data_IF_003151310919
#
_entry.id   IF_003151310919
#
_cell.length_a   1.000
_cell.length_b   1.000
_cell.length_c   1.000
_cell.angle_alpha   90.00
_cell.angle_beta   90.00
_cell.angle_gamma   90.00
#
_symmetry.space_group_name_H-M   'P 1'
#
loop_
_entity.id
_entity.type
_entity.pdbx_description
1 polymer ?
#
# COMPACT_ATOMS: atom_id res chain seq x y z
N UNK A 1 -0.58 -50.23 45.38
CA UNK A 1 -0.13 -51.49 44.26
C UNK A 1 -0.50 -49.77 42.84
N UNK A 2 0.16 -49.96 42.28
CA UNK A 2 0.25 -49.35 40.66
C UNK A 2 -0.72 -49.52 39.83
N UNK A 3 -1.90 -49.48 39.04
CA UNK A 3 -1.88 -49.69 37.89
C UNK A 3 -2.48 -48.39 37.01
N UNK A 4 -1.80 -48.30 36.26
CA UNK A 4 -1.83 -47.77 34.80
C UNK A 4 -2.92 -48.39 33.94
N UNK A 5 -4.09 -47.66 33.64
CA UNK A 5 -4.36 -47.86 31.92
C UNK A 5 -4.88 -46.61 31.38
N UNK A 6 -3.71 -46.46 30.14
CA UNK A 6 -4.03 -45.70 28.94
C UNK A 6 -5.06 -45.90 27.62
N UNK A 7 -5.59 -45.13 26.77
CA UNK A 7 -6.23 -45.13 25.71
C UNK A 7 -7.43 -45.50 25.42
N UNK A 8 -8.31 -44.64 25.41
CA UNK A 8 -8.97 -44.58 23.78
C UNK A 8 -10.17 -43.52 23.69
N UNK A 9 -9.23 -41.66 22.93
CA UNK A 9 -9.92 -41.98 21.75
C UNK A 9 -11.58 -42.42 21.52
N UNK A 10 -11.96 -41.26 21.17
CA UNK A 10 -13.63 -40.99 20.58
C UNK A 10 -14.54 -39.96 20.50
N UNK A 11 -14.71 -39.33 19.74
CA UNK A 11 -15.86 -37.44 20.03
C UNK A 11 -15.21 -36.63 20.22
N UNK A 12 -14.24 -35.48 19.48
CA UNK A 12 -14.84 -35.65 18.47
C UNK A 12 -15.94 -34.79 18.54
N UNK A 13 -15.99 -33.52 18.90
CA UNK A 13 -16.65 -32.51 19.20
C UNK A 13 -16.20 -30.96 18.66
N UNK A 14 -15.48 -31.30 17.19
CA UNK A 14 -15.25 -30.12 16.59
C UNK A 14 -16.40 -29.26 16.60
N UNK A 15 -15.93 -28.15 16.99
CA UNK A 15 -16.87 -27.14 16.73
C UNK A 15 -16.00 -26.52 15.08
N UNK A 16 -16.05 -26.96 14.44
CA UNK A 16 -15.79 -26.66 13.20
C UNK A 16 -16.89 -25.30 12.59
N UNK A 17 -16.66 -24.38 13.38
CA UNK A 17 -16.63 -23.23 12.58
C UNK A 17 -16.08 -22.84 11.49
N UNK A 18 -15.90 -23.29 10.25
CA UNK A 18 -15.64 -23.17 9.05
C UNK A 18 -16.02 -21.80 8.92
N UNK A 19 -15.85 -20.52 9.58
CA UNK A 19 -16.29 -18.97 8.97
C UNK A 19 -14.77 -18.64 7.52
N UNK A 20 -15.04 -19.42 6.93
CA UNK A 20 -14.43 -18.34 5.63
C UNK A 20 -13.56 -17.21 5.81
N UNK A 21 -12.30 -18.08 5.22
CA UNK A 21 -11.26 -17.23 4.91
C UNK A 21 -11.59 -16.24 3.88
N UNK A 22 -12.41 -15.49 3.48
CA UNK A 22 -12.38 -14.51 2.55
C UNK A 22 -12.63 -13.20 2.73
N UNK A 23 -13.42 -13.12 4.46
CA UNK A 23 -13.36 -11.51 4.97
C UNK A 23 -12.32 -10.82 5.60
N UNK A 24 -11.05 -11.35 5.40
CA UNK A 24 -9.61 -10.93 6.13
C UNK A 24 -8.56 -10.13 5.45
N UNK A 25 -9.26 -9.90 3.71
CA UNK A 25 -8.39 -9.31 3.00
C UNK A 25 -8.69 -7.51 3.34
N UNK A 26 -7.63 -6.88 3.46
CA UNK A 26 -7.29 -5.71 4.37
C UNK A 26 -7.82 -4.94 2.90
N UNK A 27 -8.91 -3.84 2.96
CA UNK A 27 -9.19 -3.27 1.90
C UNK A 27 -8.61 -1.93 1.90
N UNK A 28 -8.17 -1.30 0.87
CA UNK A 28 -7.60 0.19 0.45
C UNK A 28 -8.30 0.92 -0.41
N UNK A 29 -9.35 2.26 -0.34
CA UNK A 29 -9.89 2.78 -1.02
C UNK A 29 -10.18 3.43 -2.32
N UNK A 30 -8.19 3.67 -2.59
CA UNK A 30 -8.20 4.31 -3.60
C UNK A 30 -6.19 3.66 -3.56
N UNK A 31 -6.15 3.76 -4.98
CA UNK A 31 -4.75 3.39 -5.50
C UNK A 31 -4.73 4.32 -6.75
N UNK A 32 -3.15 4.00 -7.17
CA UNK A 32 -3.05 4.86 -8.46
C UNK A 32 -2.74 3.26 -9.61
N UNK A 33 -2.63 2.33 -8.97
CA UNK A 33 -2.52 0.91 -9.78
C UNK A 33 -2.95 0.79 -10.88
N UNK A 34 -2.84 0.18 -11.86
CA UNK A 34 -3.82 -0.12 -13.27
C UNK A 34 -4.29 1.17 -14.36
N UNK A 35 -3.65 2.48 -13.65
CA UNK A 35 -3.89 3.64 -14.10
C UNK A 35 -2.71 4.44 -15.03
N UNK A 36 -3.06 5.77 -15.33
CA UNK A 36 -1.96 5.92 -16.48
C UNK A 36 -1.48 7.38 -15.50
N UNK A 37 -0.66 7.81 -16.17
CA UNK A 37 0.21 9.11 -15.58
C UNK A 37 -0.91 10.27 -15.07
N UNK A 38 -1.43 10.89 -15.55
CA UNK A 38 -2.30 11.67 -15.09
C UNK A 38 -3.30 11.20 -13.64
N UNK A 39 -3.96 9.87 -13.88
CA UNK A 39 -4.49 9.37 -12.03
C UNK A 39 -3.42 9.61 -11.58
N UNK A 40 -2.57 9.26 -11.89
CA UNK A 40 -1.06 9.50 -10.47
C UNK A 40 -0.70 10.60 -10.20
N UNK A 41 -1.07 11.43 -11.49
CA UNK A 41 -0.55 12.68 -10.65
C UNK A 41 -1.60 13.19 -9.69
N UNK A 42 -2.90 12.78 -10.10
CA UNK A 42 -3.49 13.44 -9.17
C UNK A 42 -4.14 12.87 -8.06
N UNK A 43 -3.74 11.60 -7.98
CA UNK A 43 -3.60 10.59 -6.09
C UNK A 43 -2.50 11.23 -5.53
N UNK A 44 -1.43 11.65 -6.38
CA UNK A 44 -0.43 12.45 -5.59
C UNK A 44 -0.51 13.56 -4.73
N UNK A 45 -1.49 14.60 -5.45
CA UNK A 45 -1.96 16.11 -5.32
C UNK A 45 -2.83 15.95 -4.03
N UNK A 46 -3.60 14.35 -4.14
CA UNK A 46 -4.89 14.13 -2.94
C UNK A 46 -4.16 13.71 -1.95
N UNK A 47 -2.82 13.03 -1.89
CA UNK A 47 -2.30 12.33 -1.33
C UNK A 47 -1.46 13.71 -0.58
N UNK A 48 -0.66 14.59 -1.12
CA UNK A 48 -0.23 15.86 -0.50
C UNK A 48 -1.15 16.61 0.11
N UNK A 49 -2.32 16.81 -0.44
CA UNK A 49 -3.06 17.57 0.48
C UNK A 49 -4.23 16.98 1.53
N UNK A 50 -3.61 15.43 1.85
CA UNK A 50 -4.01 14.68 3.03
C UNK A 50 -2.98 15.08 3.66
N UNK A 51 -1.68 15.45 3.70
CA UNK A 51 -0.98 15.60 4.60
C UNK A 51 -0.32 17.25 5.40
N UNK A 52 -1.22 17.80 5.93
CA UNK A 52 -1.00 19.05 6.17
C UNK A 52 0.12 19.66 6.34
N UNK A 53 0.80 20.42 5.40
CA UNK A 53 2.63 21.15 6.18
C UNK A 53 3.15 20.60 5.37
N UNK A 54 2.81 20.22 4.51
CA UNK A 54 3.60 19.36 3.53
C UNK A 54 3.11 19.57 2.08
N UNK A 55 4.22 20.57 1.24
CA UNK A 55 3.69 20.80 0.12
C UNK A 55 5.07 20.73 -0.63
N UNK A 56 4.72 20.62 -2.55
CA UNK A 56 5.27 19.79 -3.35
C UNK A 56 6.42 20.93 -3.63
N UNK A 57 7.62 20.13 -3.56
CA UNK A 57 9.07 21.07 -3.52
C UNK A 57 9.29 20.82 -4.99
N UNK A 58 9.45 19.24 -5.70
CA UNK A 58 9.44 18.99 -7.15
C UNK A 58 9.16 18.00 -7.60
N UNK A 59 8.85 17.40 -8.85
CA UNK A 59 9.25 16.36 -9.56
C UNK A 59 10.13 15.82 -10.63
N UNK A 60 10.42 14.74 -9.94
CA UNK A 60 11.54 13.95 -10.30
C UNK A 60 11.20 12.83 -11.52
N UNK A 61 11.21 13.32 -12.87
CA UNK A 61 10.99 12.17 -14.09
C UNK A 61 11.94 11.99 -14.73
N UNK A 62 13.19 11.29 -14.29
CA UNK A 62 14.73 11.36 -14.86
C UNK A 62 15.24 9.81 -15.38
N UNK A 63 13.74 8.93 -15.40
CA UNK A 63 13.77 7.91 -16.06
C UNK A 63 12.16 7.74 -16.86
N UNK A 64 12.10 7.21 -17.96
CA UNK A 64 10.81 6.94 -18.41
C UNK A 64 10.25 5.90 -17.94
N UNK A 65 10.18 4.95 -17.05
CA UNK A 65 9.71 4.19 -16.11
C UNK A 65 9.45 4.43 -14.65
N UNK A 66 10.00 5.68 -14.22
CA UNK A 66 9.51 6.32 -13.09
C UNK A 66 9.48 7.80 -13.01
N UNK A 67 8.18 8.13 -11.77
CA UNK A 67 8.28 9.64 -11.67
C UNK A 67 7.59 9.62 -10.08
N UNK A 68 8.81 10.79 -9.88
CA UNK A 68 8.31 10.42 -8.08
C UNK A 68 8.22 11.94 -7.44
N UNK A 69 7.24 12.14 -6.51
CA UNK A 69 7.10 13.51 -6.59
C UNK A 69 7.33 13.81 -5.07
N UNK A 70 7.85 14.61 -4.95
CA UNK A 70 8.86 15.23 -3.66
C UNK A 70 8.04 16.39 -2.91
N UNK A 71 7.63 16.35 -1.65
CA UNK A 71 6.84 17.09 -0.82
C UNK A 71 7.71 17.26 0.26
N UNK A 72 7.96 18.55 0.89
CA UNK A 72 8.94 19.00 1.75
C UNK A 72 7.62 19.45 2.71
N UNK A 73 8.20 20.20 4.02
CA UNK A 73 7.38 20.81 4.99
C UNK A 73 8.86 21.94 5.37
N UNK A 74 8.43 22.56 6.35
CA UNK A 74 9.13 23.53 7.00
C UNK A 74 10.81 23.32 7.59
N UNK A 75 10.91 22.17 8.15
CA UNK A 75 11.88 21.34 8.52
C UNK A 75 12.47 20.37 7.47
N UNK A 76 12.15 20.58 6.13
CA UNK A 76 12.62 19.98 5.10
C UNK A 76 12.77 18.18 4.69
N UNK A 77 11.96 17.40 5.65
CA UNK A 77 11.22 16.52 5.66
C UNK A 77 10.54 16.16 4.91
N UNK A 78 10.62 14.65 3.88
CA UNK A 78 10.35 14.75 2.80
C UNK A 78 9.05 13.32 2.93
N UNK A 79 8.19 13.91 2.47
CA UNK A 79 6.89 13.03 1.62
C UNK A 79 6.99 12.49 0.60
N UNK A 80 7.66 11.41 0.06
CA UNK A 80 8.09 10.86 -1.43
C UNK A 80 6.83 9.95 -1.99
N UNK A 81 6.65 10.21 -3.48
CA UNK A 81 5.31 9.93 -3.88
C UNK A 81 6.03 8.75 -5.21
N UNK A 82 6.30 7.64 -5.23
CA UNK A 82 7.12 6.96 -6.95
C UNK A 82 6.12 6.33 -7.22
N UNK A 83 5.90 6.19 -8.08
CA UNK A 83 5.02 5.67 -9.72
C UNK A 83 5.91 5.01 -10.55
N UNK A 84 5.93 3.71 -10.27
CA UNK A 84 6.95 3.12 -11.78
C UNK A 84 5.88 2.56 -12.55
N UNK A 85 6.16 2.27 -14.04
CA UNK A 85 5.31 2.72 -15.41
C UNK A 85 5.30 1.26 -16.12
N UNK A 86 4.72 0.58 -16.32
CA UNK A 86 4.95 -0.33 -17.52
C UNK A 86 4.88 0.32 -18.98
N UNK A 87 4.91 0.19 -20.05
CA UNK A 87 4.47 0.61 -21.19
C UNK A 87 3.86 -0.30 -21.66
N UNK A 88 2.26 -0.45 -22.06
CA UNK A 88 1.39 -1.21 -22.62
C UNK A 88 1.02 -0.81 -24.06
N UNK A 89 0.99 -1.79 -25.31
CA UNK A 89 0.19 -0.98 -26.12
C UNK A 89 -1.28 -1.46 -26.58
N UNK A 90 -2.62 -0.69 -25.98
CA UNK A 90 -3.70 -0.72 -26.49
C UNK A 90 -4.04 -1.26 -27.67
N UNK A 91 -4.41 -2.75 -27.74
CA UNK A 91 -5.17 -3.08 -29.12
C UNK A 91 -6.29 -2.54 -29.89
N UNK A 92 -6.74 -1.52 -29.33
CA UNK A 92 -8.34 -1.75 -29.13
C UNK A 92 -8.64 0.04 -29.33
N UNK A 93 -7.74 0.97 -29.64
CA UNK A 93 -7.88 2.50 -29.27
C UNK A 93 -7.65 2.92 -30.64
N UNK A 94 -8.20 4.10 -31.04
CA UNK A 94 -7.72 4.91 -32.23
C UNK A 94 -6.21 5.53 -32.53
N UNK A 95 -5.70 5.30 -30.75
CA UNK A 95 -4.44 5.63 -30.48
C UNK A 95 -3.53 4.54 -30.38
N UNK A 96 -2.47 4.63 -31.50
CA UNK A 96 -1.97 3.91 -31.92
C UNK A 96 -0.63 4.35 -30.99
N UNK A 97 -0.12 3.81 -29.69
CA UNK A 97 0.94 3.92 -28.90
C UNK A 97 1.47 3.40 -27.73
N UNK A 98 2.72 3.79 -27.26
CA UNK A 98 2.38 2.37 -26.01
C UNK A 98 2.36 3.90 -25.31
N UNK A 99 1.43 3.52 -23.62
CA UNK A 99 0.81 4.22 -22.84
C UNK A 99 1.47 3.40 -21.74
N UNK A 100 1.48 4.53 -21.00
CA UNK A 100 2.37 4.18 -19.21
C UNK A 100 1.38 3.80 -18.26
N UNK A 101 1.05 2.49 -18.12
CA UNK A 101 0.30 2.19 -16.83
C UNK A 101 1.41 2.04 -15.33
N UNK A 102 0.74 2.35 -14.52
CA UNK A 102 1.24 2.13 -13.12
C UNK A 102 1.46 0.47 -12.63
N UNK A 103 2.18 -0.01 -12.40
CA UNK A 103 2.35 -1.55 -11.66
C UNK A 103 2.91 -1.33 -10.62
N UNK A 104 3.66 -0.46 -9.94
CA UNK A 104 4.08 -0.05 -8.75
C UNK A 104 3.78 1.13 -8.21
N UNK A 105 3.30 1.94 -7.12
CA UNK A 105 3.50 2.59 -6.17
C UNK A 105 3.61 2.78 -4.69
N UNK A 106 4.80 3.79 -4.44
CA UNK A 106 5.23 3.48 -3.04
C UNK A 106 5.04 4.92 -2.85
N UNK A 107 4.62 5.17 -1.23
CA UNK A 107 4.43 6.10 -0.60
C UNK A 107 5.77 6.37 0.87
N UNK A 108 6.93 7.04 0.61
CA UNK A 108 7.81 6.92 1.55
C UNK A 108 7.31 8.43 2.81
N UNK A 109 7.73 8.41 3.76
CA UNK A 109 7.97 9.98 4.92
C UNK A 109 7.98 9.35 6.11
N UNK A 110 8.29 10.56 7.00
CA UNK A 110 7.92 10.19 8.64
C UNK A 110 6.69 9.21 8.81
N UNK A 111 7.24 8.64 10.12
CA UNK A 111 5.78 7.97 10.60
C UNK A 111 4.71 8.62 11.27
N UNK A 112 4.51 9.78 11.56
CA UNK A 112 3.76 10.51 11.64
C UNK A 112 2.65 10.56 10.18
N UNK A 113 3.09 11.29 9.40
CA UNK A 113 2.20 11.49 8.09
C UNK A 113 2.25 10.40 7.55
N UNK A 114 3.17 9.14 7.14
CA UNK A 114 3.04 7.99 6.71
C UNK A 114 1.34 7.27 7.57
N UNK A 115 1.02 7.44 8.79
CA UNK A 115 0.08 6.72 9.45
C UNK A 115 -1.02 7.70 9.17
N UNK A 116 -1.43 9.09 9.14
CA UNK A 116 -2.01 9.69 7.81
C UNK A 116 -2.71 9.12 7.04
N UNK A 117 -1.71 8.90 6.30
CA UNK A 117 -1.95 8.70 5.01
C UNK A 117 -2.25 6.72 4.86
N UNK A 118 -2.32 5.78 5.61
CA UNK A 118 -2.33 4.74 5.95
C UNK A 118 -3.98 4.93 6.31
N UNK A 119 -4.18 5.84 7.65
CA UNK A 119 -5.55 5.94 7.62
C UNK A 119 -6.32 6.04 6.46
N UNK A 120 -6.12 7.31 5.80
CA UNK A 120 -6.63 7.86 4.47
C UNK A 120 -6.84 6.50 3.53
N UNK A 121 -5.88 5.83 3.37
CA UNK A 121 -6.15 4.60 2.46
C UNK A 121 -7.05 3.42 3.10
N UNK A 122 -7.02 3.17 4.26
CA UNK A 122 -7.36 1.62 4.85
C UNK A 122 -8.66 2.03 5.52
N UNK A 123 -8.78 3.56 5.69
CA UNK A 123 -10.58 3.47 6.06
C UNK A 123 -10.21 3.38 7.70
N UNK A 124 -9.16 3.63 7.90
CA UNK A 124 -9.01 2.91 9.38
C UNK A 124 -8.49 4.68 10.58
N UNK A 125 -8.49 4.27 11.67
CA UNK A 125 -7.69 5.34 12.67
C UNK A 125 -7.00 5.21 13.71
N UNK A 126 -5.68 4.57 13.35
CA UNK A 126 -4.69 3.80 14.03
C UNK A 126 -3.63 4.51 14.57
N UNK A 127 -3.18 5.05 15.65
CA UNK A 127 -2.12 5.58 16.22
C UNK A 127 -0.43 5.48 15.50
N UNK A 128 0.53 6.31 15.50
CA UNK A 128 1.70 5.76 14.95
C UNK A 128 1.98 4.38 15.39
N UNK A 129 1.95 4.38 16.45
CA UNK A 129 2.69 2.88 17.58
C UNK A 129 1.65 1.56 16.92
N UNK A 130 0.38 1.78 16.66
CA UNK A 130 -0.40 0.70 16.47
C UNK A 130 0.10 0.54 14.71
N UNK A 131 0.12 1.07 14.18
CA UNK A 131 0.53 1.28 12.34
C UNK A 131 1.92 0.66 12.45
N UNK A 132 2.97 1.11 13.02
CA UNK A 132 3.96 0.12 13.23
C UNK A 132 4.25 -1.21 13.78
N UNK A 133 3.07 -1.64 14.65
CA UNK A 133 2.80 -3.50 14.79
C UNK A 133 1.94 -3.86 13.74
N UNK A 134 1.19 -2.84 12.26
CA UNK A 134 0.51 -3.51 11.19
C UNK A 134 2.20 -3.78 10.18
N UNK A 135 3.14 -3.80 10.47
CA UNK A 135 4.31 -3.55 9.65
C UNK A 135 4.17 -5.11 8.85
N UNK A 136 3.79 -4.68 7.23
CA UNK A 136 3.88 -6.76 6.54
C UNK A 136 4.70 -6.55 5.79
N UNK A 137 5.37 -7.65 4.78
CA UNK A 137 5.83 -7.76 3.49
C UNK A 137 5.15 -8.75 2.74
N UNK A 138 4.44 -8.43 1.33
CA UNK A 138 3.71 -8.99 0.52
C UNK A 138 2.67 -9.93 0.95
N UNK A 139 1.75 -8.96 1.24
CA UNK A 139 0.30 -9.07 2.02
C UNK A 139 -0.53 -8.71 0.88
N UNK A 140 -1.26 -9.31 0.36
CA UNK A 140 -2.51 -9.22 -0.48
C UNK A 140 -3.37 -8.12 0.05
N UNK A 141 -3.90 -7.19 -0.63
CA UNK A 141 -4.56 -6.34 -0.50
C UNK A 141 -5.75 -6.19 -1.46
N UNK A 142 -7.22 -6.09 -1.22
CA UNK A 142 -8.28 -5.83 -2.44
C UNK A 142 -8.27 -4.26 -2.82
N UNK A 143 -8.31 -3.89 -3.56
CA UNK A 143 -8.56 -2.36 -4.14
C UNK A 143 -9.43 -2.78 -5.11
N UNK A 144 -10.27 -1.23 -5.60
CA UNK A 144 -11.16 -0.73 -6.32
C UNK A 144 -11.74 -1.72 -7.49
N UNK A 145 -12.60 -2.23 -7.68
CA UNK A 145 -13.17 -2.80 -9.18
C UNK A 145 -12.21 -4.39 -8.43
N UNK A 146 -12.72 -4.61 -6.83
CA UNK A 146 -12.56 -6.14 -6.66
C UNK A 146 -10.82 -6.82 -7.20
N UNK A 147 -10.34 -6.11 -7.68
CA UNK A 147 -8.54 -6.60 -7.59
C UNK A 147 -7.64 -6.90 -6.22
N UNK A 148 -6.61 -7.46 -6.40
CA UNK A 148 -5.68 -7.56 -5.34
C UNK A 148 -4.48 -6.71 -6.17
N UNK A 149 -3.51 -6.72 -4.82
CA UNK A 149 -2.44 -6.08 -5.14
C UNK A 149 -1.62 -6.24 -3.90
N UNK A 150 -0.03 -6.63 -4.18
CA UNK A 150 1.05 -6.94 -3.23
C UNK A 150 1.06 -5.91 -2.79
N UNK A 151 1.07 -5.96 -0.86
CA UNK A 151 1.53 -4.69 -0.48
C UNK A 151 2.41 -4.99 0.84
N UNK A 152 2.81 -4.02 0.74
CA UNK A 152 4.53 -3.92 1.86
C UNK A 152 4.24 -2.62 2.88
N UNK A 153 4.20 -2.77 4.09
CA UNK A 153 4.67 -1.59 4.81
C UNK A 153 6.16 -1.87 5.47
N UNK A 154 6.52 -1.27 5.68
CA UNK A 154 8.20 -1.21 6.28
C UNK A 154 9.19 -0.25 6.41
N UNK A 155 9.67 0.39 7.61
CA UNK A 155 10.91 1.20 7.76
C UNK A 155 11.45 1.13 6.32
N UNK A 156 11.58 2.14 6.14
CA UNK A 156 11.70 2.91 4.69
C UNK A 156 13.99 2.96 5.00
N UNK A 157 15.20 2.89 4.00
CA UNK A 157 16.04 2.76 4.37
C UNK A 157 16.95 4.43 4.02
N UNK A 158 16.29 5.34 3.93
CA UNK A 158 16.44 6.54 3.48
C UNK A 158 16.44 7.34 4.48
N UNK A 159 15.66 7.40 5.84
CA UNK A 159 16.10 8.17 6.86
C UNK A 159 15.66 7.23 8.22
N UNK A 160 16.32 7.35 9.48
CA UNK A 160 15.65 6.81 10.43
C UNK A 160 14.55 7.64 10.78
N UNK A 161 13.57 6.59 11.04
CA UNK A 161 12.46 6.79 11.54
C UNK A 161 10.98 7.11 10.21
N UNK A 162 11.62 7.25 8.83
CA UNK A 162 11.43 6.99 8.08
C UNK A 162 10.71 5.41 7.59
N UNK A 163 8.97 5.75 7.18
CA UNK A 163 8.44 4.38 6.68
C UNK A 163 7.93 4.67 5.48
N UNK A 164 7.37 3.15 4.71
CA UNK A 164 7.54 2.93 3.44
C UNK A 164 6.39 2.11 3.23
N UNK A 165 5.09 2.30 2.50
CA UNK A 165 4.12 1.73 1.61
C UNK A 165 4.27 1.66 0.63
N UNK A 166 4.85 0.38 0.09
CA UNK A 166 4.36 -0.19 -1.33
C UNK A 166 2.96 -1.09 -2.04
N UNK A 167 2.98 -0.71 -2.80
CA UNK A 167 2.13 -1.29 -3.40
C UNK A 167 2.43 -1.78 -5.46
N UNK A 168 2.11 -2.97 -5.26
CA UNK A 168 2.79 -3.64 -6.62
C UNK A 168 1.44 -4.56 -6.90
N UNK A 169 1.46 -4.31 -8.50
CA UNK A 169 0.84 -5.38 -9.64
C UNK A 169 1.00 -6.71 -9.29
#
# INVERSE_FOLDING_TARGET
>A
MRFILMCLLGCLSFNAIAQTEDDDALTVRALALDTNVAIAKRFSEAIGNSAPGYSLAFIDNETRFKVRYVYKNEKNESLRIDYYFRMEEYEDTMQKGKHPIVTMQRISGELGVITKIYNFLFASTLTPERVMASSTQGSPVRYSNGKTCDFSFLPDDYEPGYWVMTFTR
#
